data_IF_013091853282
#
_entry.id   IF_013091853282
#
_cell.length_a   1.000
_cell.length_b   1.000
_cell.length_c   1.000
_cell.angle_alpha   90.00
_cell.angle_beta   90.00
_cell.angle_gamma   90.00
#
_symmetry.space_group_name_H-M   'P 1'
#
loop_
_entity.id
_entity.type
_entity.pdbx_description
1 polymer ?
#
# COMPACT_ATOMS: atom_id res chain seq x y z
N UNK A 1 -37.09 0.57 37.98
CA UNK A 1 -37.93 1.41 37.15
C UNK A 1 -36.64 2.13 36.28
N UNK A 2 -36.61 1.56 35.17
CA UNK A 2 -35.30 1.51 34.35
C UNK A 2 -36.19 2.72 33.64
N UNK A 3 -35.68 3.81 32.95
CA UNK A 3 -35.86 5.06 31.91
C UNK A 3 -35.70 4.34 30.75
N UNK A 4 -36.85 4.80 29.89
CA UNK A 4 -36.36 3.91 28.55
C UNK A 4 -35.84 4.96 27.86
N UNK A 5 -34.61 4.80 27.09
CA UNK A 5 -33.83 5.26 26.08
C UNK A 5 -35.04 6.41 25.07
N UNK A 6 -34.49 7.89 24.92
CA UNK A 6 -34.81 8.23 24.46
C UNK A 6 -34.02 8.54 22.96
N UNK A 7 -34.83 8.12 21.98
CA UNK A 7 -33.86 8.45 20.58
C UNK A 7 -34.55 9.95 19.93
N UNK A 8 -33.81 10.93 20.36
CA UNK A 8 -34.14 12.18 20.02
C UNK A 8 -33.84 12.72 18.47
N UNK A 9 -33.59 11.76 17.48
CA UNK A 9 -33.99 12.20 16.26
C UNK A 9 -32.97 11.32 15.42
N UNK A 10 -34.24 10.41 14.71
CA UNK A 10 -33.43 9.51 13.59
C UNK A 10 -33.89 10.19 12.40
N UNK A 11 -32.67 10.89 11.85
CA UNK A 11 -32.58 11.46 10.27
C UNK A 11 -32.44 10.36 9.35
N UNK A 12 -33.62 10.27 9.23
CA UNK A 12 -33.46 8.76 8.05
C UNK A 12 -33.94 9.19 6.46
N UNK A 13 -33.09 9.43 5.96
CA UNK A 13 -32.84 9.95 4.20
C UNK A 13 -32.58 8.61 3.33
N UNK A 14 -33.90 8.58 2.56
CA UNK A 14 -34.23 7.83 1.58
C UNK A 14 -33.75 7.90 0.17
N UNK A 15 -32.69 7.51 -0.46
CA UNK A 15 -31.55 7.87 -1.81
C UNK A 15 -32.13 6.29 -2.50
N UNK A 16 -32.65 6.71 -3.66
CA UNK A 16 -32.54 5.82 -4.96
C UNK A 16 -31.31 5.00 -5.19
N UNK A 17 -30.14 5.55 -5.19
CA UNK A 17 -28.81 5.15 -5.47
C UNK A 17 -27.97 5.18 -3.94
N UNK A 18 -27.03 3.86 -4.07
CA UNK A 18 -26.10 3.84 -3.51
C UNK A 18 -25.10 5.01 -3.85
N UNK A 19 -25.45 6.06 -3.87
CA UNK A 19 -24.42 7.26 -3.83
C UNK A 19 -23.13 7.18 -2.25
N UNK A 20 -22.65 6.61 -2.01
CA UNK A 20 -21.87 6.54 -0.71
C UNK A 20 -21.50 7.96 0.02
N UNK A 21 -22.20 8.77 0.52
CA UNK A 21 -22.11 9.88 1.17
C UNK A 21 -20.73 10.27 1.10
N UNK A 22 -19.95 10.80 0.70
CA UNK A 22 -18.78 11.52 0.78
C UNK A 22 -19.44 11.93 2.00
N UNK A 23 -18.94 12.01 3.14
CA UNK A 23 -19.03 13.16 4.17
C UNK A 23 -17.94 14.36 3.91
N UNK A 24 -18.35 15.05 3.05
CA UNK A 24 -17.99 16.60 3.34
C UNK A 24 -17.35 17.21 4.30
N UNK A 25 -16.11 17.14 4.99
CA UNK A 25 -16.23 17.78 6.24
C UNK A 25 -16.19 19.33 6.41
N UNK A 26 -17.03 19.54 7.56
CA UNK A 26 -17.21 20.51 7.40
C UNK A 26 -16.55 21.44 7.51
N UNK A 27 -16.57 23.12 6.62
CA UNK A 27 -14.78 23.88 6.49
C UNK A 27 -14.42 24.48 7.77
N UNK A 28 -13.71 23.97 8.88
CA UNK A 28 -13.25 24.54 9.47
C UNK A 28 -11.88 25.71 9.00
N UNK A 29 -11.85 26.53 9.85
CA UNK A 29 -11.18 28.04 8.90
C UNK A 29 -9.67 27.27 9.46
N UNK A 30 -9.43 26.50 10.01
CA UNK A 30 -8.10 25.79 9.76
C UNK A 30 -8.46 23.74 9.66
N UNK A 31 -7.79 23.28 8.49
CA UNK A 31 -7.76 21.87 9.26
C UNK A 31 -6.64 21.26 9.77
N UNK A 32 -7.04 20.43 10.64
CA UNK A 32 -6.31 19.71 11.29
C UNK A 32 -5.58 18.72 10.53
N UNK A 33 -4.70 18.84 10.68
CA UNK A 33 -3.03 18.34 10.14
C UNK A 33 -2.41 17.61 10.66
N UNK A 34 -2.10 16.07 10.72
CA UNK A 34 -1.53 15.10 11.18
C UNK A 34 -0.02 15.12 10.22
N UNK A 35 1.07 14.78 10.78
CA UNK A 35 2.52 14.33 10.34
C UNK A 35 3.15 13.54 10.49
N UNK A 36 2.64 12.35 9.65
CA UNK A 36 3.48 11.22 10.07
C UNK A 36 5.04 10.97 9.79
N UNK A 37 6.15 10.80 10.44
CA UNK A 37 7.65 10.39 10.18
C UNK A 37 8.16 9.19 10.57
N UNK A 38 8.89 8.31 9.45
CA UNK A 38 9.03 7.10 9.58
C UNK A 38 9.85 6.55 8.24
N UNK A 39 10.18 5.53 8.02
CA UNK A 39 10.91 4.80 7.28
C UNK A 39 9.47 4.10 6.33
N UNK A 40 8.97 5.01 5.40
CA UNK A 40 8.28 4.35 4.68
C UNK A 40 8.60 3.99 3.30
N UNK A 41 9.66 3.94 3.32
CA UNK A 41 10.73 3.88 1.98
C UNK A 41 11.16 2.83 1.49
N UNK A 42 11.86 1.67 2.68
CA UNK A 42 12.12 0.87 3.02
C UNK A 42 13.97 1.12 2.70
N UNK A 43 14.17 2.22 3.36
CA UNK A 43 15.90 2.66 3.00
C UNK A 43 16.75 2.08 3.80
N UNK A 44 16.24 1.60 5.24
CA UNK A 44 17.14 0.94 6.00
C UNK A 44 17.10 -0.48 5.99
N UNK A 45 16.28 -1.25 5.57
CA UNK A 45 16.36 -2.23 4.50
C UNK A 45 17.75 -2.53 3.59
N UNK A 46 17.30 -1.33 2.69
CA UNK A 46 18.65 -1.10 2.11
C UNK A 46 19.77 -0.77 1.99
N UNK A 47 20.42 -0.41 3.27
CA UNK A 47 21.14 -0.02 3.49
C UNK A 47 21.67 1.96 3.15
N UNK A 48 20.78 2.15 2.90
CA UNK A 48 20.47 3.86 2.73
C UNK A 48 19.98 4.48 3.99
N UNK A 49 21.17 4.77 4.22
CA UNK A 49 21.38 5.68 5.62
C UNK A 49 22.00 7.53 5.06
N UNK A 50 20.81 8.49 5.68
CA UNK A 50 21.13 9.80 5.30
C UNK A 50 20.94 10.53 6.48
N UNK A 51 22.09 11.31 6.65
CA UNK A 51 22.23 11.85 7.91
C UNK A 51 21.98 13.56 7.82
N UNK A 52 21.59 14.36 9.01
CA UNK A 52 21.04 15.66 9.36
C UNK A 52 20.68 16.59 7.99
N UNK A 53 21.82 16.77 6.92
CA UNK A 53 21.94 18.25 5.76
C UNK A 53 20.49 17.58 4.64
N UNK A 54 20.98 16.28 4.52
CA UNK A 54 20.51 15.29 3.38
C UNK A 54 18.65 15.49 4.38
N UNK A 55 18.08 15.16 5.43
CA UNK A 55 16.82 15.17 6.03
C UNK A 55 16.02 15.91 6.13
N UNK A 56 17.35 17.32 6.36
CA UNK A 56 16.59 18.88 6.46
C UNK A 56 15.72 18.89 5.22
N UNK A 57 16.75 18.94 4.17
CA UNK A 57 16.43 18.97 2.87
C UNK A 57 14.67 18.47 2.35
N UNK A 58 14.69 17.70 3.20
CA UNK A 58 13.48 16.65 2.38
C UNK A 58 11.95 17.46 2.54
N UNK A 59 11.05 17.60 1.86
CA UNK A 59 9.53 18.33 1.18
C UNK A 59 8.52 17.06 2.07
N UNK A 60 7.70 17.77 3.02
CA UNK A 60 6.10 16.93 3.28
C UNK A 60 5.94 16.64 1.65
N UNK A 61 5.17 15.11 1.56
CA UNK A 61 4.52 14.93 1.33
C UNK A 61 2.92 14.81 1.25
N UNK A 62 1.95 15.82 0.64
CA UNK A 62 0.67 15.95 1.42
C UNK A 62 0.01 14.21 0.43
N UNK A 63 -0.29 13.43 1.69
CA UNK A 63 -0.92 12.33 1.30
C UNK A 63 -2.32 12.53 1.52
N UNK A 64 -3.33 11.76 0.61
CA UNK A 64 -5.02 11.78 0.76
C UNK A 64 -5.46 10.32 -0.04
N UNK A 65 -6.67 9.69 0.20
CA UNK A 65 -7.30 8.69 -0.29
C UNK A 65 -6.85 8.37 -1.65
N UNK A 66 -6.50 9.53 -2.15
CA UNK A 66 -6.80 9.73 -3.68
C UNK A 66 -5.64 9.77 -4.01
N UNK A 67 -4.39 10.06 -3.75
CA UNK A 67 -2.97 10.11 -4.22
C UNK A 67 -1.85 9.07 -3.43
N UNK A 68 -2.53 7.98 -2.62
CA UNK A 68 -1.93 7.29 -2.00
C UNK A 68 -0.39 6.81 -3.07
N UNK A 69 -1.33 5.75 -4.00
CA UNK A 69 0.14 5.46 -4.63
C UNK A 69 0.84 6.57 -5.76
N UNK A 70 0.42 7.69 -5.75
CA UNK A 70 1.39 8.75 -6.38
C UNK A 70 2.25 8.92 -5.37
N UNK A 71 1.94 9.12 -4.34
CA UNK A 71 3.10 9.54 -2.86
C UNK A 71 3.94 7.80 -2.63
N UNK A 72 3.36 6.59 -2.16
CA UNK A 72 4.15 5.87 -2.60
C UNK A 72 5.59 5.72 -3.99
N UNK A 73 5.05 5.90 -5.11
CA UNK A 73 5.45 6.06 -5.97
C UNK A 73 7.15 6.90 -5.78
N UNK A 74 6.21 8.13 -5.42
CA UNK A 74 7.45 8.81 -5.08
C UNK A 74 8.42 8.75 -4.35
N UNK A 75 8.10 7.94 -3.12
CA UNK A 75 8.64 7.60 -2.31
C UNK A 75 10.15 6.60 -2.63
N UNK A 76 8.97 5.61 -3.62
CA UNK A 76 10.92 4.54 -4.02
C UNK A 76 10.74 3.80 -3.06
N UNK A 77 9.51 3.62 -2.59
CA UNK A 77 9.18 1.92 -1.85
C UNK A 77 9.62 0.83 -2.90
N UNK A 78 10.65 0.11 -1.70
CA UNK A 78 11.38 -1.33 -2.06
C UNK A 78 12.13 -1.51 -0.65
N UNK A 79 12.22 -3.43 -1.19
CA UNK A 79 12.87 -4.28 -0.38
C UNK A 79 14.10 -5.07 -0.77
N UNK A 80 15.07 -5.30 -0.25
CA UNK A 80 16.06 -6.43 -0.64
C UNK A 80 16.17 -6.88 0.28
N UNK A 81 15.29 -8.69 -0.20
CA UNK A 81 15.40 -9.53 0.66
C UNK A 81 16.28 -11.06 0.24
N UNK A 82 17.48 -11.23 1.14
CA UNK A 82 17.94 -12.37 1.34
C UNK A 82 17.89 -13.57 1.38
N UNK A 83 16.37 -14.22 0.38
CA UNK A 83 15.92 -15.50 0.98
C UNK A 83 16.68 -16.78 0.82
N UNK A 84 17.66 -16.51 -0.44
CA UNK A 84 18.25 -17.59 -0.61
C UNK A 84 19.45 -18.23 -0.40
N UNK A 85 19.73 -17.51 1.26
CA UNK A 85 20.87 -17.25 1.90
C UNK A 85 21.91 -16.65 1.50
N UNK A 86 22.79 -16.56 2.45
CA UNK A 86 24.16 -15.74 2.34
C UNK A 86 24.79 -15.28 0.61
N UNK A 87 24.71 -16.04 0.23
CA UNK A 87 25.55 -16.12 -1.10
C UNK A 87 24.57 -15.79 -2.35
N UNK A 88 23.31 -15.83 -2.17
CA UNK A 88 22.44 -15.92 -3.18
C UNK A 88 22.44 -13.73 -3.34
N UNK A 89 22.14 -13.78 -4.47
CA UNK A 89 21.68 -12.64 -5.00
C UNK A 89 19.98 -12.43 -3.93
N UNK A 90 20.21 -11.03 -3.40
CA UNK A 90 18.70 -10.60 -2.47
C UNK A 90 17.66 -10.35 -3.48
N UNK A 91 16.62 -11.15 -3.19
CA UNK A 91 15.05 -10.51 -3.98
C UNK A 91 15.03 -9.13 -3.98
N UNK A 92 15.33 -8.56 -4.71
CA UNK A 92 14.77 -6.89 -5.33
C UNK A 92 12.73 -6.98 -4.85
N UNK A 93 12.51 -6.35 -4.56
CA UNK A 93 11.40 -6.12 -4.65
C UNK A 93 11.02 -4.84 -4.69
N UNK A 94 10.06 -3.70 -5.74
CA UNK A 94 9.41 -2.61 -5.24
C UNK A 94 8.24 -2.26 -5.70
N UNK A 95 7.35 -1.24 -4.63
CA UNK A 95 6.03 -1.16 -4.50
C UNK A 95 6.04 0.35 -5.09
N UNK A 96 5.01 0.41 -5.98
CA UNK A 96 4.41 1.85 -6.30
C UNK A 96 2.83 2.00 -6.10
N UNK A 97 2.16 1.12 -6.48
CA UNK A 97 0.86 0.93 -5.60
C UNK A 97 0.47 -0.23 -4.73
N UNK A 98 -0.79 -0.16 -4.02
CA UNK A 98 -1.68 -0.56 -2.86
C UNK A 98 -1.35 -2.20 -3.11
N UNK A 99 -1.93 -2.34 -4.48
CA UNK A 99 -2.17 -4.08 -4.80
C UNK A 99 -0.78 -4.51 -5.08
N UNK A 100 0.10 -3.83 -5.14
CA UNK A 100 1.84 -4.45 -5.38
C UNK A 100 2.18 -5.20 -3.81
N UNK A 101 1.53 -4.85 -2.99
CA UNK A 101 1.26 -6.06 -1.62
C UNK A 101 1.12 -7.13 -1.81
N UNK A 102 -0.06 -7.30 -2.39
CA UNK A 102 -1.02 -8.43 -2.78
C UNK A 102 -0.02 -9.36 -3.16
N UNK A 103 -0.11 -10.67 -2.55
CA UNK A 103 0.70 -11.76 -2.91
C UNK A 103 0.70 -12.42 -4.48
N UNK A 104 -0.69 -11.92 -4.98
CA UNK A 104 -0.86 -12.51 -6.70
C UNK A 104 0.62 -11.55 -7.49
N UNK A 105 0.29 -10.69 -6.94
CA UNK A 105 0.87 -9.45 -7.44
C UNK A 105 2.67 -9.28 -7.52
N UNK A 106 2.69 -9.87 -5.99
CA UNK A 106 4.26 -10.15 -5.74
C UNK A 106 4.54 -11.95 -6.80
N UNK A 107 3.55 -12.41 -6.68
CA UNK A 107 3.63 -14.16 -7.39
C UNK A 107 4.21 -13.83 -9.11
N UNK A 108 3.28 -12.70 -9.69
CA UNK A 108 3.48 -12.26 -10.96
C UNK A 108 5.07 -11.43 -11.34
N UNK A 109 5.28 -10.34 -10.18
CA UNK A 109 5.93 -9.90 -10.43
C UNK A 109 7.11 -9.97 -10.10
N UNK A 110 7.36 -11.21 -9.53
CA UNK A 110 9.01 -11.40 -9.36
C UNK A 110 9.37 -12.86 -10.17
N UNK A 111 10.62 -12.59 -10.37
CA UNK A 111 11.72 -14.05 -11.44
C UNK A 111 11.75 -14.86 -10.74
N UNK A 112 11.88 -14.58 -9.23
CA UNK A 112 12.06 -16.04 -8.56
C UNK A 112 10.47 -16.76 -8.93
N UNK A 113 9.34 -16.48 -9.11
CA UNK A 113 8.46 -17.37 -9.43
C UNK A 113 8.20 -17.97 -11.04
N UNK A 114 9.06 -17.77 -11.49
CA UNK A 114 8.90 -17.58 -13.08
C UNK A 114 8.76 -19.58 -13.71
N UNK A 115 10.00 -19.82 -13.02
CA UNK A 115 10.22 -21.41 -12.84
C UNK A 115 9.09 -22.14 -12.83
N UNK A 116 8.72 -21.85 -11.62
CA UNK A 116 7.24 -22.09 -10.77
C UNK A 116 5.86 -22.22 -11.40
N UNK A 117 5.68 -20.74 -12.81
CA UNK A 117 5.08 -20.13 -13.03
C UNK A 117 4.75 -21.02 -14.77
N UNK A 118 5.85 -21.13 -15.18
CA UNK A 118 6.22 -22.46 -16.37
C UNK A 118 6.22 -23.81 -16.21
N UNK A 119 6.27 -24.02 -14.68
CA UNK A 119 6.22 -25.62 -14.74
C UNK A 119 4.51 -25.87 -14.32
N UNK A 120 3.92 -25.10 -13.83
CA UNK A 120 2.41 -25.02 -13.56
C UNK A 120 1.67 -24.71 -14.75
N UNK A 121 2.46 -23.98 -15.92
CA UNK A 121 1.62 -23.64 -17.33
C UNK A 121 1.91 -25.40 -18.31
N UNK A 122 2.72 -25.68 -17.92
CA UNK A 122 3.00 -27.16 -18.70
C UNK A 122 2.32 -28.46 -18.14
N UNK A 123 1.99 -28.33 -16.64
CA UNK A 123 1.27 -29.02 -15.79
C UNK A 123 -0.14 -29.03 -16.34
N UNK A 124 -0.56 -28.15 -16.91
CA UNK A 124 -1.84 -27.44 -17.59
C UNK A 124 -2.13 -27.49 -18.57
N UNK A 125 -1.26 -28.02 -19.83
CA UNK A 125 -0.97 -28.37 -20.86
C UNK A 125 -1.00 -29.88 -21.39
N UNK A 126 -2.26 -30.34 -21.95
CA UNK A 126 -2.41 -31.98 -21.51
C UNK A 126 -1.52 -32.22 -23.17
N UNK A 127 -1.14 -31.48 -24.12
CA UNK A 127 -0.30 -32.17 -24.59
C UNK A 127 1.62 -31.96 -24.88
N UNK A 128 2.10 -31.52 -23.25
CA UNK A 128 3.15 -31.63 -22.49
C UNK A 128 3.03 -32.97 -21.99
N UNK A 129 2.47 -34.21 -22.13
CA UNK A 129 2.39 -35.38 -20.90
C UNK A 129 1.78 -36.50 -22.09
N UNK A 130 2.33 -36.07 -23.54
CA UNK A 130 2.36 -36.91 -24.98
C UNK A 130 3.44 -37.06 -25.87
#
# INVERSE_FOLDING_TARGET
MQEPISFEEIDASLTSTMEETEGMPVPEETPFRVALLGDFSGRRNRGVFQTGSTLAKRRFIFVDRDNIDEAMEKLGVGINLPIFGKNAPPVHVTFSKMDDFHPDSLFNGLDVFQALRDTRRGLKDPATFA
#
